data_IF_312059462474
#
_entry.id   IF_312059462474
#
_cell.length_a   1.000
_cell.length_b   1.000
_cell.length_c   1.000
_cell.angle_alpha   90.00
_cell.angle_beta   90.00
_cell.angle_gamma   90.00
#
_symmetry.space_group_name_H-M   'P 1'
#
loop_
_entity.id
_entity.type
_entity.pdbx_description
1 polymer ?
#
# COMPACT_ATOMS: atom_id res chain seq x y z
N UNK A 1 36.79 45.76 -38.54
CA UNK A 1 36.19 44.56 -37.02
C UNK A 1 34.74 44.75 -37.28
N UNK A 2 34.28 43.96 -37.75
CA UNK A 2 32.59 43.68 -37.35
C UNK A 2 32.19 42.48 -36.16
N UNK A 3 31.61 43.74 -35.20
CA UNK A 3 31.33 42.83 -33.88
C UNK A 3 29.73 42.51 -34.03
N UNK A 4 29.46 41.06 -34.40
CA UNK A 4 28.62 40.54 -34.82
C UNK A 4 27.69 41.06 -33.23
N UNK A 5 26.79 41.48 -33.29
CA UNK A 5 25.66 41.34 -31.91
C UNK A 5 24.75 40.15 -32.32
N UNK A 6 25.05 38.88 -31.56
CA UNK A 6 24.57 37.66 -31.08
C UNK A 6 22.99 38.25 -30.54
N UNK A 7 22.25 38.52 -31.16
CA UNK A 7 20.86 37.94 -30.71
C UNK A 7 20.52 37.49 -29.67
N UNK A 8 20.16 37.89 -28.60
CA UNK A 8 19.76 37.03 -27.18
C UNK A 8 18.87 35.94 -27.71
N UNK A 9 19.64 34.85 -27.10
CA UNK A 9 19.15 33.62 -26.74
C UNK A 9 17.43 33.61 -26.47
N UNK A 10 16.47 33.43 -27.32
CA UNK A 10 15.02 33.46 -27.23
C UNK A 10 15.29 32.17 -25.99
N UNK A 11 14.59 32.51 -25.16
CA UNK A 11 14.12 31.09 -23.86
C UNK A 11 12.92 31.06 -24.41
N UNK A 12 12.93 29.58 -25.07
CA UNK A 12 12.04 28.69 -25.67
C UNK A 12 11.97 27.97 -24.44
N UNK A 13 10.54 28.00 -23.27
CA UNK A 13 10.54 27.43 -22.59
C UNK A 13 9.26 26.55 -22.99
N UNK A 14 10.10 25.14 -23.58
CA UNK A 14 9.09 24.19 -24.22
C UNK A 14 8.44 23.28 -22.98
N UNK A 15 7.02 24.35 -22.45
CA UNK A 15 6.24 23.41 -21.74
C UNK A 15 5.84 22.29 -22.26
N UNK A 16 6.75 21.29 -22.52
CA UNK A 16 6.22 19.93 -23.12
C UNK A 16 4.80 19.58 -21.89
N UNK A 17 3.59 18.91 -22.96
CA UNK A 17 2.72 18.01 -21.55
C UNK A 17 3.38 17.06 -21.45
N UNK A 18 3.94 16.74 -21.12
CA UNK A 18 4.78 16.12 -19.97
C UNK A 18 4.97 16.56 -18.69
N UNK A 19 4.82 17.85 -17.94
CA UNK A 19 4.77 18.42 -17.10
C UNK A 19 3.31 18.93 -16.73
N UNK A 20 2.10 18.57 -17.46
CA UNK A 20 0.63 18.93 -17.34
C UNK A 20 0.18 17.20 -16.63
N UNK A 21 0.91 17.44 -15.52
CA UNK A 21 0.14 16.89 -14.42
C UNK A 21 -1.10 16.41 -13.68
N UNK A 22 -1.85 15.18 -14.70
CA UNK A 22 -3.54 15.75 -14.35
C UNK A 22 -4.07 15.80 -12.97
N UNK A 23 -2.88 15.25 -11.99
CA UNK A 23 -3.31 15.17 -10.46
C UNK A 23 -2.36 15.79 -10.03
N UNK A 24 -2.36 16.16 -8.70
CA UNK A 24 -1.04 17.20 -8.01
C UNK A 24 -0.34 15.82 -7.18
N UNK A 25 0.75 15.82 -6.85
CA UNK A 25 1.58 15.03 -6.08
C UNK A 25 1.40 14.18 -5.08
N UNK A 26 0.59 15.18 -4.46
CA UNK A 26 -0.23 14.64 -3.25
C UNK A 26 -0.83 13.38 -3.58
N UNK A 27 -2.09 13.79 -4.61
CA UNK A 27 -3.17 13.10 -4.61
C UNK A 27 -2.43 11.36 -5.72
N UNK A 28 -1.53 11.83 -5.90
CA UNK A 28 -0.40 10.36 -6.73
C UNK A 28 -0.13 9.69 -5.74
N UNK A 29 0.18 10.10 -4.89
CA UNK A 29 0.62 9.52 -3.62
C UNK A 29 0.01 9.30 -2.62
N UNK A 30 -1.07 9.60 -2.69
CA UNK A 30 -2.13 8.89 -1.78
C UNK A 30 -2.72 7.62 -2.10
N UNK A 31 -3.20 7.60 -3.41
CA UNK A 31 -3.00 6.37 -4.20
C UNK A 31 -2.20 5.29 -3.99
N UNK A 32 -1.11 5.26 -4.70
CA UNK A 32 0.33 4.30 -4.09
C UNK A 32 0.29 4.33 -2.62
N UNK A 33 0.24 5.14 -1.74
CA UNK A 33 0.13 4.71 -0.32
C UNK A 33 -1.27 4.01 0.14
N UNK A 34 -2.02 4.10 -0.39
CA UNK A 34 -3.37 3.51 0.01
C UNK A 34 -3.90 2.21 -0.02
N UNK A 35 -2.23 2.14 -1.74
CA UNK A 35 -2.81 0.43 -2.11
C UNK A 35 -1.82 0.11 -0.95
N UNK A 36 -0.59 0.10 -0.31
CA UNK A 36 0.23 -0.31 0.77
C UNK A 36 -0.30 -0.58 2.13
N UNK A 37 -1.24 0.30 2.78
CA UNK A 37 -1.45 1.23 3.64
C UNK A 37 -2.54 -0.70 4.27
N UNK A 38 -3.01 -1.16 3.65
CA UNK A 38 -3.68 -2.03 4.43
C UNK A 38 -3.32 -3.72 5.13
N UNK A 39 -2.04 -4.03 4.65
CA UNK A 39 -1.08 -4.76 4.63
C UNK A 39 -0.62 -4.24 5.95
N UNK A 40 0.02 -3.13 6.03
CA UNK A 40 0.85 -2.78 7.66
C UNK A 40 0.29 -3.23 8.35
N UNK A 41 -1.51 -3.21 8.50
CA UNK A 41 -2.07 -3.66 9.90
C UNK A 41 -2.26 -5.05 10.34
N UNK A 42 -2.13 -6.28 9.35
CA UNK A 42 -1.99 -7.70 9.69
C UNK A 42 -1.01 -7.81 9.28
N UNK A 43 -0.14 -7.77 8.51
CA UNK A 43 1.17 -8.82 8.33
C UNK A 43 2.03 -8.54 9.62
N UNK A 44 2.43 -7.59 10.45
CA UNK A 44 3.18 -7.78 12.09
C UNK A 44 2.03 -8.91 12.57
N UNK A 45 0.89 -8.97 12.82
CA UNK A 45 0.11 -10.18 13.62
C UNK A 45 0.27 -11.60 12.93
N UNK A 46 -0.08 -11.42 11.58
CA UNK A 46 0.71 -12.91 10.50
C UNK A 46 2.10 -13.22 10.86
N UNK A 47 2.86 -12.41 10.68
CA UNK A 47 4.21 -12.65 10.65
C UNK A 47 4.75 -13.68 12.27
N UNK A 48 4.27 -12.57 13.10
CA UNK A 48 4.39 -13.32 14.48
C UNK A 48 3.24 -14.74 14.71
N UNK A 49 2.40 -14.66 14.42
CA UNK A 49 1.72 -15.80 14.30
C UNK A 49 2.34 -17.29 13.77
N UNK A 50 3.15 -16.65 12.57
CA UNK A 50 3.67 -18.21 11.16
C UNK A 50 5.31 -18.18 12.10
N UNK A 51 5.85 -17.06 12.19
CA UNK A 51 7.21 -17.20 12.76
C UNK A 51 7.90 -17.31 14.04
N UNK A 52 6.86 -16.94 14.83
CA UNK A 52 7.24 -16.80 16.20
C UNK A 52 7.90 -15.48 16.79
N UNK A 53 8.47 -15.42 17.34
CA UNK A 53 9.29 -14.36 17.98
C UNK A 53 10.65 -13.82 17.36
N UNK A 54 10.79 -14.04 16.04
CA UNK A 54 11.81 -13.97 15.10
C UNK A 54 11.10 -12.68 13.70
N UNK A 55 9.73 -12.99 14.29
CA UNK A 55 8.92 -11.98 12.89
C UNK A 55 9.75 -10.56 12.77
N UNK A 56 9.88 -9.82 13.38
CA UNK A 56 10.50 -8.43 13.08
C UNK A 56 11.99 -8.61 12.42
N UNK A 57 12.49 -9.77 12.44
CA UNK A 57 14.10 -9.59 11.38
C UNK A 57 13.45 -10.11 10.59
N UNK A 58 12.49 -10.99 9.70
CA UNK A 58 12.52 -11.10 8.43
C UNK A 58 11.53 -9.86 7.86
N UNK A 59 10.59 -8.84 8.83
CA UNK A 59 10.30 -7.41 8.51
C UNK A 59 11.05 -6.67 7.97
N UNK A 60 12.45 -7.08 8.86
CA UNK A 60 13.33 -5.71 8.78
C UNK A 60 14.43 -5.94 7.73
N UNK A 61 14.37 -7.17 7.07
CA UNK A 61 15.30 -7.85 6.56
C UNK A 61 14.07 -7.49 4.81
N UNK A 62 13.00 -7.66 5.01
CA UNK A 62 12.25 -7.04 3.61
C UNK A 62 12.51 -5.42 3.34
N UNK A 63 12.04 -4.52 4.46
CA UNK A 63 12.60 -3.07 4.84
C UNK A 63 13.71 -3.23 3.99
N UNK A 64 14.66 -3.86 4.51
CA UNK A 64 16.02 -3.73 3.80
C UNK A 64 16.21 -3.61 2.22
N UNK A 65 15.73 -4.80 1.77
CA UNK A 65 15.57 -5.40 0.31
C UNK A 65 14.72 -4.61 -0.40
N UNK A 66 13.85 -3.44 0.35
CA UNK A 66 12.89 -2.96 -0.47
C UNK A 66 13.96 -1.06 -0.80
N UNK A 67 14.80 -0.97 0.23
CA UNK A 67 15.97 -0.03 -0.23
C UNK A 67 16.36 -0.29 -1.73
N UNK A 68 16.78 -1.82 -1.79
CA UNK A 68 17.65 -1.65 -3.34
C UNK A 68 16.19 -1.69 -4.29
N UNK A 69 14.84 -2.08 -4.10
CA UNK A 69 14.00 -1.79 -5.44
C UNK A 69 13.50 -0.07 -5.44
N UNK A 70 13.84 0.17 -4.56
CA UNK A 70 14.05 2.25 -4.47
C UNK A 70 14.72 2.55 -5.10
N UNK A 71 16.21 2.15 -5.41
CA UNK A 71 17.68 2.30 -5.88
C UNK A 71 17.25 2.46 -7.09
N UNK A 72 16.54 1.05 -7.59
CA UNK A 72 16.03 1.29 -9.12
C UNK A 72 14.97 1.68 -9.56
N UNK A 73 13.85 2.18 -8.67
CA UNK A 73 13.12 2.55 -9.33
C UNK A 73 13.70 4.16 -9.63
N UNK A 74 14.35 5.07 -8.99
CA UNK A 74 14.98 6.38 -9.06
C UNK A 74 15.57 6.08 -10.50
N UNK A 75 16.58 5.40 -10.32
CA UNK A 75 17.18 5.00 -11.91
C UNK A 75 16.33 4.92 -12.89
N UNK A 76 15.02 4.15 -12.67
CA UNK A 76 14.13 3.99 -13.82
C UNK A 76 13.34 5.41 -13.95
N UNK A 77 13.00 6.26 -13.04
CA UNK A 77 12.68 7.69 -13.14
C UNK A 77 13.69 8.51 -14.00
N UNK A 78 14.47 8.27 -14.18
CA UNK A 78 15.79 9.25 -15.14
C UNK A 78 15.46 8.70 -16.73
N UNK A 79 14.76 7.64 -17.45
CA UNK A 79 14.84 7.21 -18.26
C UNK A 79 13.53 8.80 -18.54
N UNK A 80 12.50 9.40 -18.23
CA UNK A 80 11.65 10.25 -18.69
C UNK A 80 10.82 9.69 -20.05
N UNK A 81 10.51 8.15 -19.98
CA UNK A 81 9.69 7.71 -20.66
C UNK A 81 8.10 7.97 -20.62
N UNK A 82 7.14 8.41 -21.47
CA UNK A 82 6.10 8.87 -21.56
C UNK A 82 5.04 7.04 -21.55
N UNK A 83 4.33 7.52 -20.96
CA UNK A 83 3.32 5.86 -20.88
C UNK A 83 3.08 5.02 -19.56
N UNK A 84 4.02 5.63 -18.58
CA UNK A 84 4.18 4.57 -17.03
C UNK A 84 4.93 3.08 -17.19
N UNK A 85 4.85 2.60 -16.18
CA UNK A 85 5.60 1.20 -15.80
C UNK A 85 5.82 0.50 -17.21
N UNK A 86 5.05 0.72 -17.99
CA UNK A 86 4.73 -0.42 -19.44
C UNK A 86 5.70 0.22 -19.94
N UNK A 87 5.70 1.11 -20.16
CA UNK A 87 7.03 1.82 -21.24
C UNK A 87 7.93 2.34 -20.70
N UNK A 88 8.76 2.39 -19.76
CA UNK A 88 9.51 2.25 -18.94
C UNK A 88 10.27 1.37 -19.05
N UNK A 89 9.55 0.08 -18.38
CA UNK A 89 10.32 -1.47 -18.67
C UNK A 89 10.34 -1.61 -20.23
N UNK A 90 9.43 -1.38 -21.64
CA UNK A 90 9.59 -1.60 -21.98
C UNK A 90 10.94 -0.91 -23.33
N UNK A 91 10.80 0.12 -22.81
CA UNK A 91 12.71 0.86 -23.15
C UNK A 91 14.12 0.45 -22.31
N UNK A 92 13.91 0.03 -21.34
CA UNK A 92 14.79 -0.50 -20.90
C UNK A 92 15.17 -1.92 -21.01
N UNK A 93 14.48 -2.61 -20.95
CA UNK A 93 14.38 -4.16 -20.73
C UNK A 93 13.73 -4.96 -22.37
N UNK A 94 13.11 -4.24 -23.09
CA UNK A 94 12.62 -4.96 -24.24
C UNK A 94 10.84 -5.43 -23.87
N UNK A 95 10.12 -5.79 -25.01
CA UNK A 95 9.06 -5.53 -25.18
C UNK A 95 8.34 -7.38 -24.45
N UNK A 96 9.36 -8.17 -24.45
CA UNK A 96 8.96 -9.69 -23.59
C UNK A 96 8.62 -9.16 -22.16
N UNK A 97 9.95 -8.97 -21.31
CA UNK A 97 9.77 -8.34 -20.28
C UNK A 97 9.04 -7.47 -19.85
N UNK A 98 8.54 -6.27 -20.54
CA UNK A 98 7.70 -5.15 -20.06
C UNK A 98 6.49 -6.31 -20.10
N UNK A 99 5.72 -7.22 -20.88
CA UNK A 99 4.73 -7.75 -20.95
C UNK A 99 4.31 -8.61 -19.58
N UNK A 100 5.48 -9.31 -19.64
CA UNK A 100 5.56 -9.99 -18.31
C UNK A 100 5.42 -9.18 -16.45
N UNK A 101 6.35 -8.19 -16.36
CA UNK A 101 5.95 -7.13 -15.33
C UNK A 101 4.73 -6.72 -15.19
N UNK A 102 4.05 -6.38 -16.39
CA UNK A 102 2.91 -5.57 -16.28
C UNK A 102 1.60 -6.68 -16.11
N UNK A 103 1.95 -7.86 -16.36
CA UNK A 103 0.83 -8.78 -16.21
C UNK A 103 0.85 -8.94 -14.35
N UNK A 104 2.29 -9.38 -14.26
CA UNK A 104 2.92 -9.59 -12.48
C UNK A 104 1.89 -8.23 -11.98
N UNK A 105 2.41 -6.90 -12.11
CA UNK A 105 1.75 -5.66 -11.60
C UNK A 105 0.15 -5.57 -11.56
N UNK A 106 -0.89 -6.19 -12.39
CA UNK A 106 -2.04 -6.29 -12.97
C UNK A 106 -2.62 -7.46 -12.08
N UNK A 107 -2.22 -8.78 -12.02
CA UNK A 107 -2.58 -9.60 -11.45
C UNK A 107 -2.35 -9.22 -9.52
N UNK A 108 -1.06 -8.41 -9.48
CA UNK A 108 -0.85 -7.91 -7.70
C UNK A 108 -2.44 -6.99 -7.67
N UNK A 109 -2.57 -6.19 -8.18
CA UNK A 109 -4.13 -5.65 -8.11
C UNK A 109 -5.09 -6.35 -8.14
N UNK A 110 -5.32 -7.07 -9.06
CA UNK A 110 -6.62 -8.14 -9.08
C UNK A 110 -6.81 -8.38 -7.80
N UNK A 111 -5.29 -9.50 -6.99
CA UNK A 111 -5.81 -9.80 -5.82
C UNK A 111 -5.57 -9.08 -4.65
N UNK A 112 -5.02 -8.35 -4.04
CA UNK A 112 -5.24 -7.23 -3.21
C UNK A 112 -6.08 -6.48 -3.45
N UNK A 113 -7.12 -5.93 -4.05
CA UNK A 113 -7.98 -5.57 -3.86
C UNK A 113 -9.50 -5.97 -3.08
N UNK A 114 -9.50 -7.33 -3.62
CA UNK A 114 -10.78 -8.37 -3.40
C UNK A 114 -10.07 -8.73 -2.06
N UNK A 115 -8.68 -9.19 -0.98
CA UNK A 115 -8.12 -9.24 -0.22
C UNK A 115 -8.54 -8.24 0.81
N UNK A 116 -7.93 -6.82 0.77
CA UNK A 116 -8.16 -5.87 1.27
C UNK A 116 -9.48 -5.59 1.64
N UNK A 117 -10.65 -5.59 0.63
CA UNK A 117 -11.64 -5.81 1.00
C UNK A 117 -12.71 -6.80 1.54
N UNK A 118 -11.94 -7.90 1.92
CA UNK A 118 -12.68 -9.09 2.44
C UNK A 118 -12.24 -9.00 4.37
N UNK A 119 -10.55 -8.59 4.52
CA UNK A 119 -10.02 -8.31 5.87
C UNK A 119 -11.28 -6.70 6.38
N UNK A 120 -11.29 -5.93 5.68
CA UNK A 120 -12.39 -5.24 6.07
C UNK A 120 -13.59 -5.37 6.87
N UNK A 121 -14.39 -6.41 5.95
CA UNK A 121 -15.39 -6.93 5.96
C UNK A 121 -15.20 -7.69 7.14
N UNK A 122 -14.15 -8.45 7.82
CA UNK A 122 -13.91 -9.17 8.35
C UNK A 122 -13.67 -8.62 10.11
N UNK A 123 -12.87 -7.44 9.94
CA UNK A 123 -12.44 -6.52 11.25
C UNK A 123 -14.11 -5.72 11.29
N UNK A 124 -14.53 -5.23 10.43
CA UNK A 124 -15.62 -4.81 10.77
C UNK A 124 -17.39 -5.34 11.07
N UNK A 125 -17.26 -6.68 10.83
CA UNK A 125 -17.92 -7.86 11.53
C UNK A 125 -17.96 -8.19 12.71
N UNK A 126 -16.09 -8.40 13.18
CA UNK A 126 -16.00 -8.87 14.46
C UNK A 126 -16.21 -7.61 15.32
N UNK A 127 -15.77 -6.18 14.63
CA UNK A 127 -15.90 -5.18 15.75
C UNK A 127 -17.67 -5.41 16.33
N UNK A 128 -18.63 -5.36 15.32
CA UNK A 128 -19.90 -5.24 15.80
C UNK A 128 -20.40 -6.49 16.29
N UNK A 129 -20.09 -7.58 16.31
CA UNK A 129 -20.00 -8.85 17.24
C UNK A 129 -19.46 -8.40 18.64
N UNK A 130 -18.35 -7.80 19.08
CA UNK A 130 -17.91 -7.63 20.03
C UNK A 130 -18.55 -6.56 20.73
N UNK A 131 -19.13 -5.50 20.14
CA UNK A 131 -20.03 -4.27 20.66
C UNK A 131 -21.50 -4.56 21.05
N UNK A 132 -21.95 -5.97 20.24
CA UNK A 132 -22.97 -6.93 20.60
C UNK A 132 -22.70 -7.49 21.80
N UNK A 133 -21.77 -8.19 22.12
CA UNK A 133 -21.48 -9.03 23.44
C UNK A 133 -21.08 -7.91 24.67
N UNK A 134 -20.41 -6.66 24.61
CA UNK A 134 -20.26 -6.01 25.51
C UNK A 134 -21.43 -5.12 26.59
N UNK A 135 -22.28 -5.25 25.13
CA UNK A 135 -23.43 -4.20 25.48
C UNK A 135 -24.41 -5.38 25.59
N UNK A 136 -24.49 -6.72 25.96
CA UNK A 136 -25.42 -7.84 25.85
C UNK A 136 -26.74 -7.80 25.60
N UNK A 137 -26.39 -7.14 24.19
CA UNK A 137 -27.56 -7.44 22.89
C UNK A 137 -27.56 -8.33 22.22
N UNK A 138 -28.48 -9.21 23.20
CA UNK A 138 -28.68 -11.16 22.74
C UNK A 138 -28.88 -10.99 20.81
N UNK A 139 -29.02 -10.17 20.04
CA UNK A 139 -29.37 -10.49 18.92
C UNK A 139 -28.47 -9.79 18.14
N UNK A 140 -27.33 -9.09 18.14
CA UNK A 140 -26.37 -8.64 17.31
C UNK A 140 -25.34 -9.28 17.27
N UNK A 141 -25.60 -10.61 16.55
CA UNK A 141 -24.27 -11.50 15.95
C UNK A 141 -24.46 -11.47 14.64
N UNK A 142 -23.67 -10.75 13.73
CA UNK A 142 -23.61 -11.32 12.59
C UNK A 142 -22.64 -12.10 12.10
N UNK A 143 -22.73 -12.91 11.23
CA UNK A 143 -22.28 -14.35 10.63
C UNK A 143 -20.72 -13.46 9.59
N UNK A 144 -19.70 -12.96 10.68
CA UNK A 144 -18.62 -12.56 9.82
C UNK A 144 -17.84 -13.05 8.46
N UNK A 145 -18.24 -13.92 8.22
CA UNK A 145 -17.99 -14.20 7.11
C UNK A 145 -18.81 -13.85 5.48
N UNK A 146 -19.99 -14.31 5.99
CA UNK A 146 -20.79 -13.62 4.96
C UNK A 146 -20.69 -12.07 4.95
N UNK A 147 -20.99 -11.62 5.86
CA UNK A 147 -21.33 -10.16 6.19
C UNK A 147 -19.91 -9.43 5.04
N UNK A 148 -18.65 -10.30 5.24
CA UNK A 148 -17.59 -9.57 4.90
C UNK A 148 -17.40 -9.77 3.18
N UNK A 149 -18.09 -11.05 3.07
CA UNK A 149 -18.37 -11.11 1.73
C UNK A 149 -19.04 -10.14 0.92
N UNK A 150 -20.29 -9.63 1.54
CA UNK A 150 -21.51 -8.49 0.95
C UNK A 150 -20.90 -7.90 1.40
N UNK A 151 -20.02 -6.99 2.22
CA UNK A 151 -19.38 -6.03 2.56
C UNK A 151 -18.41 -5.27 1.18
N UNK A 152 -17.49 -6.53 1.23
CA UNK A 152 -16.27 -6.41 0.47
C UNK A 152 -17.07 -6.44 -1.28
N UNK A 153 -18.47 -7.10 -1.64
CA UNK A 153 -19.08 -6.75 -3.13
C UNK A 153 -19.33 -5.49 -3.18
N UNK A 154 -20.14 -4.46 -1.77
CA UNK A 154 -20.59 -3.55 -2.13
C UNK A 154 -19.27 -2.52 -2.12
N UNK A 155 -18.24 -2.58 -1.68
CA UNK A 155 -17.30 -1.83 -1.22
C UNK A 155 -16.21 -1.66 -2.91
N UNK A 156 -16.56 -2.83 -3.61
CA UNK A 156 -15.97 -3.30 -4.62
C UNK A 156 -16.45 -2.25 -5.91
N UNK A 157 -18.02 -2.57 -6.03
CA UNK A 157 -19.01 -1.81 -6.64
C UNK A 157 -18.88 -0.38 -6.29
N UNK A 158 -18.91 -0.01 -5.18
CA UNK A 158 -18.96 1.61 -4.61
C UNK A 158 -17.43 1.79 -5.54
N UNK A 159 -16.55 1.61 -5.18
CA UNK A 159 -15.33 2.02 -5.62
C UNK A 159 -15.11 1.60 -7.36
N UNK A 160 -15.33 1.43 -7.60
CA UNK A 160 -16.00 0.65 -9.57
C UNK A 160 -16.76 1.73 -10.08
N UNK A 161 -17.70 2.21 -9.79
CA UNK A 161 -18.60 3.37 -10.02
C UNK A 161 -17.64 4.49 -9.88
N UNK A 162 -16.89 4.79 -8.81
CA UNK A 162 -16.59 6.62 -8.81
C UNK A 162 -15.00 6.53 -9.71
N UNK A 163 -14.57 4.74 -9.99
CA UNK A 163 -13.28 4.75 -10.82
C UNK A 163 -13.64 5.32 -12.28
N UNK A 164 -15.37 4.75 -12.75
CA UNK A 164 -15.53 5.59 -13.91
C UNK A 164 -16.05 6.71 -14.04
N UNK A 165 -16.38 7.50 -12.82
CA UNK A 165 -16.93 9.15 -13.03
C UNK A 165 -15.47 9.95 -13.26
N UNK A 166 -14.43 9.32 -12.68
CA UNK A 166 -13.32 10.28 -12.77
C UNK A 166 -12.32 9.76 -12.19
N UNK A 167 -10.61 10.27 -12.15
CA UNK A 167 -9.92 10.52 -11.33
C UNK A 167 -9.97 11.56 -10.29
N UNK A 168 -9.86 12.52 -10.77
CA UNK A 168 -10.34 13.74 -9.91
C UNK A 168 -11.11 13.31 -8.51
N UNK A 169 -11.82 12.65 -8.80
CA UNK A 169 -12.95 12.76 -7.94
C UNK A 169 -12.35 11.33 -6.95
N UNK A 170 -12.65 10.30 -7.87
CA UNK A 170 -11.07 9.21 -7.06
C UNK A 170 -9.75 9.44 -6.04
N UNK A 171 -9.06 10.22 -6.74
CA UNK A 171 -8.00 10.35 -6.17
C UNK A 171 -8.20 11.71 -4.89
N UNK A 172 -8.97 12.74 -4.88
CA UNK A 172 -9.84 13.21 -3.70
C UNK A 172 -10.46 12.51 -2.31
N UNK A 173 -10.91 11.25 -2.71
CA UNK A 173 -11.54 10.37 -1.83
C UNK A 173 -10.21 9.28 -1.18
N UNK A 174 -9.31 8.77 -2.41
CA UNK A 174 -8.04 8.36 -2.02
C UNK A 174 -7.01 9.62 -0.54
N UNK A 175 -6.99 10.54 -1.16
CA UNK A 175 -6.11 11.81 -0.21
C UNK A 175 -6.97 11.58 1.23
N UNK A 176 -8.57 11.56 1.22
CA UNK A 176 -8.69 11.84 2.45
C UNK A 176 -8.76 10.40 3.77
N UNK A 177 -8.73 9.27 2.74
CA UNK A 177 -8.43 8.29 3.59
C UNK A 177 -7.73 7.79 3.89
N UNK A 178 -5.96 8.17 3.36
CA UNK A 178 -4.67 8.53 3.39
C UNK A 178 -4.66 8.90 4.43
N UNK A 179 -5.43 10.25 5.13
CA UNK A 179 -5.44 10.94 6.11
C UNK A 179 -6.02 10.35 7.55
N UNK A 180 -7.03 9.81 7.13
CA UNK A 180 -7.29 9.06 8.65
C UNK A 180 -6.12 7.94 8.56
N UNK A 181 -6.30 7.26 7.76
CA UNK A 181 -4.88 6.39 8.06
C UNK A 181 -3.93 6.75 8.69
N UNK A 182 -2.94 7.91 8.45
CA UNK A 182 -2.06 8.59 8.94
C UNK A 182 -2.31 8.96 10.41
N UNK A 183 -4.06 9.05 10.49
CA UNK A 183 -3.99 9.78 11.91
C UNK A 183 -3.84 8.35 12.62
N UNK A 184 -4.85 7.58 12.42
CA UNK A 184 -4.74 5.97 12.60
C UNK A 184 -3.34 5.44 13.42
N UNK A 185 -2.17 5.30 12.18
CA UNK A 185 -1.11 5.27 12.52
C UNK A 185 -0.37 5.82 13.49
N UNK A 186 -0.44 7.28 13.37
CA UNK A 186 0.44 8.26 14.54
C UNK A 186 -0.18 7.96 15.62
N UNK A 187 -1.72 7.19 16.29
CA UNK A 187 -2.32 6.93 17.05
C UNK A 187 -1.32 5.62 17.76
N UNK A 188 -1.50 4.70 16.84
CA UNK A 188 -0.87 3.34 17.44
C UNK A 188 0.73 3.42 17.94
N UNK A 189 1.29 4.12 16.84
CA UNK A 189 2.46 4.36 17.55
C UNK A 189 2.67 5.09 18.42
N UNK A 190 1.67 6.12 19.11
CA UNK A 190 1.91 6.67 20.61
C UNK A 190 1.35 5.83 21.12
N UNK A 191 0.28 4.78 21.11
CA UNK A 191 -0.31 3.66 21.58
C UNK A 191 1.31 2.58 22.25
N UNK A 192 2.33 2.10 20.90
CA UNK A 192 3.15 1.76 21.54
C UNK A 192 4.22 2.11 21.97
N UNK A 193 4.65 3.26 22.41
CA UNK A 193 5.58 3.75 23.33
C UNK A 193 5.22 3.47 24.36
N UNK A 194 3.67 4.18 24.58
CA UNK A 194 2.64 4.09 25.99
C UNK A 194 3.16 2.48 26.67
N UNK A 195 2.69 1.27 25.39
CA UNK A 195 2.66 0.53 26.17
C UNK A 195 4.22 -0.32 26.26
N UNK A 196 5.51 0.46 25.76
CA UNK A 196 6.88 -0.20 25.73
C UNK A 196 6.95 0.64 27.43
N UNK A 197 6.32 1.88 27.47
CA UNK A 197 6.83 2.36 28.94
C UNK A 197 6.00 1.88 30.48
N UNK A 198 4.91 0.99 29.57
CA UNK A 198 4.28 1.13 31.40
C UNK A 198 4.42 -0.62 31.52
N UNK A 199 4.64 -1.58 30.11
CA UNK A 199 5.15 -3.07 30.03
C UNK A 199 6.33 -3.38 30.12
N UNK A 200 7.38 -2.49 29.88
CA UNK A 200 8.49 -2.77 29.66
C UNK A 200 8.70 -3.44 28.12
N UNK A 201 9.88 -3.37 27.43
CA UNK A 201 10.11 -3.78 25.77
C UNK A 201 10.24 -5.02 25.95
N UNK A 202 9.78 -6.17 25.06
CA UNK A 202 10.16 -7.45 24.98
C UNK A 202 11.08 -7.24 24.24
N UNK A 203 11.96 -8.27 24.80
CA UNK A 203 13.55 -8.65 23.97
C UNK A 203 13.53 -9.33 22.62
N UNK A 204 14.08 -8.38 22.11
CA UNK A 204 14.33 -9.15 20.52
C UNK A 204 14.56 -10.42 19.75
N UNK A 205 13.81 -11.48 20.01
CA UNK A 205 14.81 -12.90 19.37
C UNK A 205 15.56 -12.85 18.51
N UNK A 206 16.58 -13.66 18.48
CA UNK A 206 17.46 -13.52 17.42
C UNK A 206 16.62 -14.61 16.15
N UNK A 207 16.73 -14.77 15.28
CA UNK A 207 16.48 -15.84 14.14
C UNK A 207 17.51 -16.59 14.22
N UNK A 208 17.52 -17.68 15.18
CA UNK A 208 18.00 -18.65 15.49
C UNK A 208 17.06 -20.05 15.19
N UNK A 209 17.25 -20.97 14.45
CA UNK A 209 16.09 -22.50 14.24
C UNK A 209 15.61 -22.48 15.60
N UNK A 210 16.69 -22.54 16.53
CA UNK A 210 15.85 -22.86 18.39
C UNK A 210 14.86 -21.75 18.11
N UNK A 211 14.26 -20.52 17.70
CA UNK A 211 13.54 -19.31 18.20
C UNK A 211 12.30 -19.17 17.07
N UNK A 212 12.27 -20.24 16.20
CA UNK A 212 11.69 -20.13 14.77
C UNK A 212 10.28 -21.35 15.58
N UNK A 213 9.08 -20.90 16.01
CA UNK A 213 7.90 -21.50 15.88
C UNK A 213 6.76 -21.58 14.70
N UNK A 214 7.43 -22.67 13.96
CA UNK A 214 6.49 -22.76 12.28
C UNK A 214 4.93 -23.31 13.03
N UNK A 215 3.76 -22.17 12.78
CA UNK A 215 2.56 -22.58 13.19
C UNK A 215 2.10 -24.16 12.52
N UNK A 216 1.02 -25.27 12.71
CA UNK A 216 0.38 -25.97 11.66
C UNK A 216 0.04 -25.59 10.23
N UNK A 217 -0.39 -24.46 10.22
CA UNK A 217 -1.20 -23.61 9.55
C UNK A 217 -0.05 -23.07 8.49
N UNK A 218 1.38 -22.79 8.85
CA UNK A 218 2.14 -22.43 7.69
C UNK A 218 2.52 -23.58 6.79
N UNK A 219 2.53 -22.83 5.29
CA UNK A 219 2.43 -23.90 4.60
C UNK A 219 3.48 -24.15 3.75
N UNK A 220 4.56 -24.70 4.62
CA UNK A 220 6.64 -24.63 4.66
C UNK A 220 6.63 -25.47 5.74
#
# INVERSE_FOLDING_TARGET
>A
MKVEQRSGAVKVVVATTVMLSFISFWRAAAIVLADMASSAYYVGGIAETAIGRAAPWFILAIMLFSYAVRAIYIESCSMFVRGGVYRVVHEAMGGTLAKFSVSALMFDYVLTGPISGVSAGLYLGGLINEFGDRLHIAGLHVNAQYFAAVFAAAVTIYFWRKNIIGIHESSEKALRIMQITTVMAVILIVWCFATIATRGAYPLTPPTPAHLHFSNDALG
#
